data_IF_094489389006
#
_entry.id   IF_094489389006
#
_cell.length_a   1.000
_cell.length_b   1.000
_cell.length_c   1.000
_cell.angle_alpha   90.00
_cell.angle_beta   90.00
_cell.angle_gamma   90.00
#
_symmetry.space_group_name_H-M   'P 1'
#
loop_
_entity.id
_entity.type
_entity.pdbx_description
1 polymer ?
#
# COMPACT_ATOMS: atom_id res chain seq x y z
N UNK A 1 -3.05 9.63 -10.12
CA UNK A 1 -2.23 9.51 -11.00
C UNK A 1 -1.08 8.72 -10.31
N UNK A 2 -0.69 8.97 -9.18
CA UNK A 2 0.68 8.56 -8.31
C UNK A 2 0.10 7.52 -7.77
N UNK A 3 -1.18 6.65 -7.41
CA UNK A 3 -1.28 5.49 -6.79
C UNK A 3 -1.46 4.32 -7.69
N UNK A 4 -1.69 4.81 -9.22
CA UNK A 4 -1.45 3.53 -9.92
C UNK A 4 -0.15 3.72 -10.68
N UNK A 5 0.84 4.41 -10.31
CA UNK A 5 2.44 3.77 -10.67
C UNK A 5 2.66 2.96 -9.37
N UNK A 6 2.26 3.73 -8.26
CA UNK A 6 2.40 3.31 -7.06
C UNK A 6 2.15 1.47 -7.29
N UNK A 7 0.98 1.30 -7.48
CA UNK A 7 -0.01 -0.12 -8.03
C UNK A 7 0.87 -0.67 -8.65
N UNK A 8 1.51 -0.88 -10.11
CA UNK A 8 2.00 -1.01 -10.83
C UNK A 8 3.78 -1.51 -10.71
N UNK A 9 4.37 -0.51 -9.95
CA UNK A 9 5.39 -0.76 -9.68
C UNK A 9 5.44 -1.59 -8.25
N UNK A 10 4.76 -1.83 -7.51
CA UNK A 10 4.57 -2.81 -6.87
C UNK A 10 4.17 -4.58 -7.09
N UNK A 11 3.41 -4.31 -8.27
CA UNK A 11 2.82 -5.72 -8.91
C UNK A 11 4.29 -6.18 -9.93
N UNK A 12 4.97 -5.15 -10.15
CA UNK A 12 6.53 -5.94 -10.75
C UNK A 12 7.67 -6.40 -10.10
N UNK A 13 7.33 -5.47 -8.45
CA UNK A 13 8.47 -5.40 -7.41
C UNK A 13 8.34 -6.68 -6.40
N UNK A 14 6.96 -6.80 -6.06
CA UNK A 14 6.29 -8.14 -5.15
C UNK A 14 7.29 -9.21 -5.64
N UNK A 15 6.91 -9.90 -7.24
CA UNK A 15 7.59 -11.11 -7.58
C UNK A 15 8.85 -11.17 -7.17
N UNK A 16 9.48 -10.44 -7.41
CA UNK A 16 11.07 -10.10 -7.20
C UNK A 16 11.34 -10.43 -5.87
N UNK A 17 10.84 -9.70 -5.19
CA UNK A 17 11.02 -9.98 -3.34
C UNK A 17 10.57 -11.23 -2.78
N UNK A 18 9.62 -11.90 -3.38
CA UNK A 18 8.80 -13.32 -2.93
C UNK A 18 9.58 -14.27 -3.03
N UNK A 19 10.97 -14.00 -4.34
CA UNK A 19 11.87 -15.08 -4.67
C UNK A 19 13.07 -15.02 -4.02
N UNK A 20 13.68 -13.74 -3.82
CA UNK A 20 14.74 -13.29 -2.74
C UNK A 20 14.07 -13.81 -1.24
N UNK A 21 13.10 -13.29 -1.27
CA UNK A 21 12.41 -13.78 0.17
C UNK A 21 12.68 -15.90 0.52
N UNK A 22 11.87 -16.41 -0.59
CA UNK A 22 11.71 -18.07 -0.63
C UNK A 22 12.96 -18.57 -0.36
N UNK A 23 14.22 -18.10 -1.46
CA UNK A 23 15.39 -18.50 -1.45
C UNK A 23 16.54 -17.91 -0.30
N UNK A 24 16.28 -16.83 0.25
CA UNK A 24 17.22 -16.96 1.81
C UNK A 24 16.16 -17.82 2.91
N UNK A 25 14.83 -18.29 2.81
CA UNK A 25 14.91 -19.38 3.66
C UNK A 25 15.19 -20.82 3.61
N UNK A 26 15.29 -20.87 2.30
CA UNK A 26 15.75 -22.35 1.45
C UNK A 26 17.21 -22.66 1.79
N UNK A 27 17.75 -20.86 1.96
CA UNK A 27 19.66 -20.82 2.03
C UNK A 27 19.47 -21.24 3.41
N UNK A 28 18.77 -20.77 4.56
CA UNK A 28 18.55 -21.23 5.53
C UNK A 28 18.19 -22.46 6.27
N UNK A 29 17.40 -22.94 5.35
CA UNK A 29 16.64 -24.74 5.59
C UNK A 29 18.45 -25.24 5.11
N UNK A 30 18.66 -25.26 4.32
CA UNK A 30 19.64 -25.63 3.66
C UNK A 30 21.36 -25.88 4.57
N UNK A 31 21.52 -24.69 4.85
CA UNK A 31 22.36 -24.41 5.83
C UNK A 31 22.27 -25.06 7.19
N UNK A 32 21.02 -24.87 7.76
CA UNK A 32 20.85 -25.71 9.12
C UNK A 32 20.67 -27.71 8.68
N UNK A 33 21.47 -28.42 7.60
CA UNK A 33 21.21 -29.55 7.41
C UNK A 33 22.98 -29.76 8.55
N UNK A 34 23.63 -28.56 8.52
CA UNK A 34 24.82 -28.62 9.32
C UNK A 34 24.93 -29.81 10.38
N UNK A 35 25.65 -30.56 10.41
CA UNK A 35 25.68 -31.58 11.49
C UNK A 35 25.22 -31.54 13.16
N UNK A 36 25.30 -29.96 13.26
CA UNK A 36 24.98 -29.36 14.75
C UNK A 36 23.65 -29.38 15.06
N UNK A 37 23.10 -30.20 16.26
CA UNK A 37 21.72 -30.17 16.56
C UNK A 37 20.83 -28.84 16.56
N UNK A 38 21.44 -28.63 17.97
CA UNK A 38 21.29 -26.80 18.85
C UNK A 38 21.20 -26.16 17.49
N UNK A 39 21.52 -25.50 16.65
CA UNK A 39 21.83 -24.76 15.67
C UNK A 39 20.86 -24.86 14.69
N UNK A 40 20.19 -26.25 14.36
CA UNK A 40 19.40 -26.75 13.28
C UNK A 40 17.83 -25.81 13.60
N UNK A 41 17.77 -26.54 15.19
CA UNK A 41 16.02 -26.18 15.59
C UNK A 41 15.97 -24.24 15.37
N UNK A 42 16.84 -23.80 16.04
CA UNK A 42 17.03 -21.98 15.70
C UNK A 42 16.82 -21.69 14.26
N UNK A 43 17.42 -21.95 13.37
CA UNK A 43 17.57 -22.13 11.78
C UNK A 43 16.19 -22.25 10.94
N UNK A 44 15.85 -23.22 11.60
CA UNK A 44 14.41 -23.61 10.62
C UNK A 44 13.56 -22.70 11.64
N UNK A 45 13.08 -22.73 13.03
CA UNK A 45 12.02 -21.19 13.28
C UNK A 45 12.70 -20.48 12.80
N UNK A 46 13.59 -19.91 12.35
CA UNK A 46 13.87 -18.56 12.03
C UNK A 46 13.33 -18.37 10.29
N UNK A 47 13.55 -20.00 9.67
CA UNK A 47 13.40 -19.74 8.42
C UNK A 47 11.52 -19.84 8.51
N UNK A 48 11.12 -20.36 8.67
CA UNK A 48 9.53 -20.52 9.16
C UNK A 48 9.06 -19.04 9.79
N UNK A 49 9.74 -18.55 10.36
CA UNK A 49 9.25 -17.25 10.71
C UNK A 49 8.73 -16.19 10.25
N UNK A 50 10.75 -16.09 9.01
CA UNK A 50 10.22 -14.86 7.70
C UNK A 50 9.78 -15.73 6.62
N UNK A 51 9.84 -17.52 6.24
CA UNK A 51 8.52 -17.23 5.97
C UNK A 51 6.89 -16.76 5.97
N UNK A 52 6.52 -17.32 7.63
CA UNK A 52 4.86 -16.73 8.05
C UNK A 52 4.99 -15.22 7.76
N UNK A 53 5.83 -14.46 8.33
CA UNK A 53 5.82 -13.15 8.07
C UNK A 53 5.62 -12.76 7.02
N UNK A 54 6.50 -13.07 5.89
CA UNK A 54 6.60 -12.54 4.32
C UNK A 54 5.44 -13.45 3.63
N UNK A 55 4.39 -14.14 4.26
CA UNK A 55 3.26 -14.83 3.48
C UNK A 55 2.41 -14.06 3.86
N UNK A 56 2.17 -13.88 5.40
CA UNK A 56 0.98 -12.88 5.85
C UNK A 56 1.43 -11.31 5.17
N UNK A 57 2.98 -10.35 4.77
CA UNK A 57 3.26 -9.46 4.36
C UNK A 57 2.11 -9.40 3.33
N UNK A 58 2.20 -10.72 2.51
CA UNK A 58 1.27 -10.67 1.07
C UNK A 58 -0.34 -10.47 1.19
N UNK A 59 -0.80 -11.43 1.75
CA UNK A 59 -2.03 -11.53 2.05
C UNK A 59 -2.34 -9.68 2.54
N UNK A 60 -1.64 -9.69 3.37
CA UNK A 60 -2.16 -7.83 4.09
C UNK A 60 -1.88 -6.94 2.78
N UNK A 61 -1.05 -7.03 1.69
CA UNK A 61 -0.61 -5.90 1.23
C UNK A 61 -1.81 -5.69 0.23
N UNK A 62 -2.59 -7.03 -0.43
CA UNK A 62 -3.58 -7.14 -0.78
C UNK A 62 -4.91 -6.03 -0.72
N UNK A 63 -5.75 -6.47 0.28
CA UNK A 63 -6.85 -5.91 0.81
C UNK A 63 -6.14 -4.46 1.35
N UNK A 64 -5.19 -4.00 1.60
CA UNK A 64 -4.66 -2.58 2.68
C UNK A 64 -4.68 -2.08 1.22
N UNK A 65 -4.17 -2.19 -0.49
CA UNK A 65 -3.82 -1.34 -1.28
C UNK A 65 -5.63 -1.37 -1.86
N UNK A 66 -5.92 -2.27 -1.65
CA UNK A 66 -7.26 -2.10 -2.22
C UNK A 66 -8.33 -0.64 -1.73
N UNK A 67 -7.94 -0.94 -0.31
CA UNK A 67 -8.79 -0.10 0.54
C UNK A 67 -8.48 1.25 0.73
N UNK A 68 -6.79 1.44 0.39
CA UNK A 68 -5.76 3.00 0.25
C UNK A 68 -6.80 3.50 -1.05
N UNK A 69 -6.87 1.89 -2.47
CA UNK A 69 -7.45 2.67 -3.50
C UNK A 69 -8.88 3.42 -3.27
N UNK A 70 -9.53 2.85 -1.96
CA UNK A 70 -11.10 2.88 -2.07
C UNK A 70 -10.89 4.80 -1.59
N UNK A 71 -10.22 4.17 -0.41
CA UNK A 71 -9.89 6.04 0.71
C UNK A 71 -9.63 6.83 -0.29
N UNK A 72 -8.36 6.69 -1.04
CA UNK A 72 -8.14 8.16 -2.31
C UNK A 72 -9.43 8.52 -2.54
N UNK A 73 -10.20 7.88 -3.23
CA UNK A 73 -11.80 8.24 -3.87
C UNK A 73 -12.39 9.26 -2.95
N UNK A 74 -12.33 8.70 -1.65
CA UNK A 74 -13.31 9.47 -1.03
C UNK A 74 -12.93 10.88 -0.29
N UNK A 75 -11.83 10.78 -0.38
CA UNK A 75 -11.17 12.21 0.08
C UNK A 75 -11.46 13.18 -1.12
N UNK A 76 -11.55 12.37 -2.56
CA UNK A 76 -11.91 13.35 -3.85
C UNK A 76 -13.18 13.71 -3.82
N UNK A 77 -13.95 13.70 -3.49
CA UNK A 77 -15.53 13.80 -2.70
C UNK A 77 -15.76 15.20 -1.94
N UNK A 78 -14.82 15.19 -0.98
CA UNK A 78 -15.11 16.43 0.06
C UNK A 78 -13.83 17.49 -0.82
N UNK A 79 -13.23 17.64 -1.29
CA UNK A 79 -12.39 18.36 -2.26
C UNK A 79 -13.30 19.36 -3.11
N UNK A 80 -14.61 17.87 -4.36
CA UNK A 80 -14.98 18.57 -4.90
C UNK A 80 -16.33 19.03 -4.34
N UNK A 81 -16.65 18.47 -3.44
CA UNK A 81 -17.60 19.53 -2.51
C UNK A 81 -17.47 20.84 -2.33
N UNK A 82 -16.67 21.07 -1.50
CA UNK A 82 -15.70 22.49 -1.26
C UNK A 82 -15.55 23.25 -2.53
N UNK A 83 -14.90 23.12 -3.38
CA UNK A 83 -14.42 24.17 -4.48
C UNK A 83 -16.22 24.69 -4.79
N UNK A 84 -17.01 23.60 -4.82
CA UNK A 84 -18.64 23.70 -5.54
C UNK A 84 -18.95 25.15 -4.52
N UNK A 85 -19.16 24.82 -3.59
CA UNK A 85 -19.08 25.65 -2.23
C UNK A 85 -18.57 27.08 -3.01
N UNK A 86 -17.08 27.47 -2.98
CA UNK A 86 -16.52 28.33 -3.33
C UNK A 86 -16.74 28.75 -4.30
N UNK A 87 -17.06 28.11 -5.47
CA UNK A 87 -17.73 28.98 -6.39
C UNK A 87 -18.88 29.25 -6.70
N UNK A 88 -19.64 28.81 -5.79
CA UNK A 88 -21.10 28.92 -5.56
C UNK A 88 -21.25 30.54 -4.96
N UNK A 89 -20.56 30.73 -3.90
CA UNK A 89 -20.56 31.90 -3.03
C UNK A 89 -19.87 33.07 -3.73
N UNK A 90 -18.70 32.97 -4.37
CA UNK A 90 -18.28 33.85 -5.36
C UNK A 90 -19.41 34.40 -6.39
N UNK A 91 -20.34 33.42 -6.82
CA UNK A 91 -20.83 33.96 -7.81
C UNK A 91 -22.32 34.46 -7.36
N UNK A 92 -22.66 34.67 -6.03
CA UNK A 92 -23.54 34.70 -5.32
C UNK A 92 -22.80 36.44 -4.76
N UNK A 93 -21.96 36.67 -4.49
CA UNK A 93 -21.07 37.80 -4.58
C UNK A 93 -21.33 38.89 -5.76
N UNK A 94 -20.75 38.25 -6.72
CA UNK A 94 -20.82 39.00 -8.15
C UNK A 94 -22.00 39.51 -8.75
N UNK A 95 -23.41 39.05 -8.52
CA UNK A 95 -24.72 39.21 -8.12
C UNK A 95 -25.42 40.21 -7.27
N UNK A 96 -24.91 40.03 -6.20
CA UNK A 96 -24.87 41.50 -5.60
C UNK A 96 -24.40 42.83 -5.58
N UNK A 97 -23.13 42.45 -6.05
CA UNK A 97 -22.54 43.74 -6.30
C UNK A 97 -22.87 44.61 -7.71
N UNK A 98 -23.29 43.63 -8.47
CA UNK A 98 -23.46 44.39 -9.94
C UNK A 98 -25.29 45.12 -9.67
N UNK A 99 -26.07 44.42 -8.62
CA UNK A 99 -27.66 44.64 -8.36
C UNK A 99 -27.57 46.11 -7.81
N UNK A 100 -26.15 46.25 -7.49
CA UNK A 100 -25.93 47.89 -6.27
C UNK A 100 -25.62 49.18 -7.11
N UNK A 101 -25.14 48.57 -8.15
CA UNK A 101 -24.40 49.72 -8.79
C UNK A 101 -25.64 49.90 -9.96
N UNK A 102 -26.30 49.41 -10.16
CA UNK A 102 -27.75 49.71 -11.06
C UNK A 102 -28.78 50.41 -10.04
#
# INVERSE_FOLDING_TARGET
>A
QALTFLGLVYEEAIPSITITSVTNVLSFAIGAITPTPEIRLFCFGTAIAMGLTYVYQLFLFGPVLSLATACEKHQSQKDKHESNWIKKVGRRADTVIISAES
#
